data_IF_897614062299
#
_entry.id   IF_897614062299
#
_cell.length_a   1.000
_cell.length_b   1.000
_cell.length_c   1.000
_cell.angle_alpha   90.00
_cell.angle_beta   90.00
_cell.angle_gamma   90.00
#
_symmetry.space_group_name_H-M   'P 1'
#
loop_
_entity.id
_entity.type
_entity.pdbx_description
1 polymer ?
#
# COMPACT_ATOMS: atom_id res chain seq x y z
N UNK A 1 22.98 10.63 -1.40
CA UNK A 1 21.48 10.77 -1.12
C UNK A 1 20.44 9.80 -1.67
N UNK A 2 19.88 8.53 -0.97
CA UNK A 2 19.49 8.20 -1.77
C UNK A 2 17.46 8.39 -2.88
N UNK A 3 17.50 7.24 -3.57
CA UNK A 3 16.25 7.33 -4.08
C UNK A 3 15.44 8.10 -3.51
N UNK A 4 14.40 9.00 -3.59
CA UNK A 4 13.35 9.53 -3.07
C UNK A 4 12.18 8.87 -3.42
N UNK A 5 11.86 8.03 -2.52
CA UNK A 5 10.47 7.11 -3.02
C UNK A 5 9.58 8.18 -2.39
N UNK A 6 8.90 8.11 -3.96
CA UNK A 6 7.38 8.72 -4.03
C UNK A 6 6.55 7.45 -4.22
N UNK A 7 5.68 7.03 -3.31
CA UNK A 7 4.92 6.04 -3.52
C UNK A 7 3.84 6.37 -3.49
N UNK A 8 3.03 6.06 -4.40
CA UNK A 8 1.79 6.38 -4.80
C UNK A 8 0.32 5.47 -4.85
N UNK A 9 -0.72 5.90 -4.01
CA UNK A 9 -1.94 5.43 -3.81
C UNK A 9 -2.87 6.02 -4.16
N UNK A 10 -3.69 5.19 -5.22
CA UNK A 10 -5.00 5.38 -5.93
C UNK A 10 -5.56 4.88 -4.33
N UNK A 11 -5.89 6.14 -3.57
CA UNK A 11 -7.32 6.13 -2.31
C UNK A 11 -7.88 7.75 -2.70
N UNK A 12 -8.98 7.35 -3.22
CA UNK A 12 -9.92 8.47 -3.21
C UNK A 12 -10.54 8.85 -1.55
N UNK A 13 -10.57 9.92 -1.24
CA UNK A 13 -11.10 10.32 -0.06
C UNK A 13 -12.06 10.49 -0.33
N UNK A 14 -13.18 10.10 -1.19
CA UNK A 14 -14.52 10.05 -1.31
C UNK A 14 -15.43 8.97 -1.49
N UNK A 15 -16.71 8.89 -0.65
CA UNK A 15 -17.17 7.49 -0.37
C UNK A 15 -16.65 6.00 -0.80
N UNK A 16 -16.02 4.99 -0.05
CA UNK A 16 -16.37 3.65 -0.34
C UNK A 16 -15.97 3.93 -1.95
N UNK A 17 -14.16 3.21 -1.99
CA UNK A 17 -13.86 2.36 -3.28
C UNK A 17 -14.29 2.99 -4.55
N UNK A 18 -14.36 4.03 -4.97
CA UNK A 18 -13.83 5.27 -5.89
C UNK A 18 -12.41 5.34 -6.22
N UNK A 19 -11.78 4.00 -7.14
CA UNK A 19 -10.95 3.99 -7.99
C UNK A 19 -10.67 4.82 -8.96
N UNK A 20 -9.75 5.65 -9.21
CA UNK A 20 -9.77 6.89 -9.89
C UNK A 20 -9.69 6.54 -11.07
N UNK A 21 -9.93 5.44 -11.43
CA UNK A 21 -9.85 5.24 -13.00
C UNK A 21 -8.71 6.18 -13.85
N UNK A 22 -7.45 5.90 -12.94
CA UNK A 22 -6.16 6.45 -13.66
C UNK A 22 -6.03 8.43 -13.72
N UNK A 23 -7.21 8.95 -12.71
CA UNK A 23 -6.95 10.12 -12.70
C UNK A 23 -5.25 10.51 -12.26
N UNK A 24 -5.74 9.95 -11.05
CA UNK A 24 -4.28 10.05 -9.94
C UNK A 24 -2.59 9.75 -11.02
N UNK A 25 -2.83 8.76 -11.58
CA UNK A 25 -1.69 8.09 -12.55
C UNK A 25 -1.91 9.59 -13.72
N UNK A 26 -2.77 10.02 -14.25
CA UNK A 26 -2.49 11.33 -14.80
C UNK A 26 -1.93 12.27 -14.47
N UNK A 27 -2.50 13.20 -13.24
CA UNK A 27 -2.01 13.59 -12.49
C UNK A 27 -0.31 13.67 -12.26
N UNK A 28 0.22 12.60 -11.92
CA UNK A 28 1.41 12.07 -11.36
C UNK A 28 2.32 12.44 -12.74
N UNK A 29 1.80 11.88 -13.97
CA UNK A 29 1.86 11.98 -15.22
C UNK A 29 2.65 13.19 -15.90
N UNK A 30 1.17 13.95 -15.61
CA UNK A 30 1.38 15.26 -15.94
C UNK A 30 3.02 16.24 -15.05
N UNK A 31 3.42 15.18 -14.16
CA UNK A 31 4.79 16.08 -13.77
C UNK A 31 5.78 15.67 -13.83
N UNK A 32 5.88 14.06 -13.71
CA UNK A 32 6.81 13.27 -14.14
C UNK A 32 7.19 13.01 -15.70
N UNK A 33 6.70 13.26 -16.42
CA UNK A 33 7.17 13.18 -18.32
C UNK A 33 8.34 14.07 -18.31
N UNK A 34 8.53 14.83 -17.24
CA UNK A 34 10.03 15.26 -17.34
C UNK A 34 11.01 14.38 -17.35
N UNK A 35 12.29 14.36 -17.91
CA UNK A 35 13.29 13.05 -18.07
C UNK A 35 13.43 13.49 -16.69
N UNK A 36 13.95 14.23 -16.17
CA UNK A 36 14.66 14.52 -15.59
C UNK A 36 14.09 14.44 -14.02
N UNK A 37 12.71 14.82 -13.85
CA UNK A 37 12.15 14.53 -12.57
C UNK A 37 12.19 12.62 -12.89
N UNK A 38 11.69 12.18 -14.14
CA UNK A 38 11.61 10.61 -14.28
C UNK A 38 12.56 9.96 -13.64
N UNK A 39 13.95 10.42 -13.34
CA UNK A 39 15.21 9.67 -13.49
C UNK A 39 15.50 9.93 -11.64
N UNK A 40 14.79 10.78 -10.67
CA UNK A 40 14.80 11.14 -9.53
C UNK A 40 13.64 10.96 -8.81
N UNK A 41 12.66 10.23 -9.26
CA UNK A 41 11.53 9.53 -8.44
C UNK A 41 11.40 7.46 -8.97
N UNK A 42 10.92 6.96 -7.89
CA UNK A 42 10.41 5.68 -7.76
C UNK A 42 9.20 5.57 -8.07
N UNK A 43 8.78 4.85 -8.89
CA UNK A 43 7.17 4.81 -9.49
C UNK A 43 6.49 3.96 -9.01
N UNK A 44 5.69 3.58 -8.25
CA UNK A 44 5.13 2.13 -7.58
C UNK A 44 3.31 2.34 -8.56
N UNK A 45 2.62 1.43 -8.86
CA UNK A 45 1.64 1.13 -9.36
C UNK A 45 0.66 -0.33 -8.82
N UNK A 46 -0.46 -0.38 -9.13
CA UNK A 46 -1.30 -1.89 -8.54
C UNK A 46 -2.41 -1.96 -10.48
N UNK A 47 -2.64 -3.16 -10.26
CA UNK A 47 -4.17 -3.91 -10.49
C UNK A 47 -4.60 -4.84 -9.97
N UNK A 48 -5.77 -5.37 -10.47
CA UNK A 48 -6.62 -5.85 -9.51
C UNK A 48 -7.72 -5.83 -8.78
N UNK A 49 -7.82 -4.58 -8.40
CA UNK A 49 -9.09 -3.79 -8.14
C UNK A 49 -9.77 -3.21 -8.87
N UNK A 50 -10.73 -3.69 -9.20
CA UNK A 50 -11.74 -2.75 -10.43
C UNK A 50 -13.10 -2.71 -9.59
N UNK A 51 -14.00 -2.48 -10.62
CA UNK A 51 -15.76 -2.57 -10.22
C UNK A 51 -16.17 -3.26 -11.53
N UNK A 52 -17.29 -3.75 -11.44
CA UNK A 52 -17.94 -4.23 -12.56
C UNK A 52 -19.58 -4.16 -12.06
N UNK A 53 -20.39 -3.65 -12.39
CA UNK A 53 -22.04 -3.43 -12.42
C UNK A 53 -22.11 -2.78 -11.11
N UNK A 54 -21.55 -1.80 -10.68
CA UNK A 54 -20.78 -1.07 -9.33
C UNK A 54 -20.66 -2.27 -8.69
N UNK A 55 -20.13 -3.51 -8.41
CA UNK A 55 -20.04 -4.16 -7.15
C UNK A 55 -18.54 -4.54 -7.56
N UNK A 56 -17.51 -4.41 -6.23
CA UNK A 56 -16.07 -4.37 -6.22
C UNK A 56 -15.63 -5.79 -6.60
N UNK A 57 -14.66 -6.13 -7.46
CA UNK A 57 -14.08 -6.66 -8.56
C UNK A 57 -12.20 -6.90 -7.97
N UNK A 58 -12.40 -8.62 -8.19
CA UNK A 58 -10.93 -8.69 -7.81
C UNK A 58 -10.73 -9.75 -9.08
N UNK A 59 -9.30 -9.19 -9.76
CA UNK A 59 -8.87 -9.90 -10.94
C UNK A 59 -7.40 -9.93 -11.16
N UNK A 60 -7.36 -11.20 -10.97
CA UNK A 60 -5.66 -12.01 -11.90
C UNK A 60 -5.24 -12.13 -13.60
N UNK A 61 -6.85 -12.18 -14.33
CA UNK A 61 -6.51 -12.77 -15.56
C UNK A 61 -5.31 -12.27 -16.20
N UNK A 62 -4.63 -13.05 -16.75
CA UNK A 62 -2.91 -12.45 -17.67
C UNK A 62 -3.55 -11.57 -18.23
N UNK A 63 -4.64 -11.71 -19.31
CA UNK A 63 -5.11 -10.66 -20.14
C UNK A 63 -5.47 -9.18 -19.51
N UNK A 64 -6.07 -8.88 -18.45
CA UNK A 64 -6.57 -7.91 -17.69
C UNK A 64 -4.74 -7.11 -16.64
N UNK A 65 -3.93 -8.09 -16.40
CA UNK A 65 -2.56 -7.63 -15.90
C UNK A 65 -2.18 -6.73 -16.95
N UNK A 66 -1.92 -7.19 -17.84
CA UNK A 66 -1.54 -6.80 -19.13
C UNK A 66 -1.78 -5.25 -19.40
N UNK A 67 -3.21 -5.85 -19.60
CA UNK A 67 -4.34 -4.07 -20.02
C UNK A 67 -3.98 -3.06 -18.85
N UNK A 68 -4.08 -3.33 -18.17
CA UNK A 68 -4.13 -2.52 -16.84
C UNK A 68 -2.40 -1.96 -16.67
N UNK A 69 -1.61 -2.92 -17.07
CA UNK A 69 -0.10 -2.16 -17.15
C UNK A 69 0.31 -1.54 -18.33
N UNK A 70 -0.80 -1.72 -19.80
CA UNK A 70 -0.24 -0.52 -20.42
C UNK A 70 -0.74 0.47 -20.17
N UNK A 71 -2.46 0.80 -19.84
CA UNK A 71 -3.23 1.72 -19.33
C UNK A 71 -2.03 2.71 -18.46
N UNK A 72 -1.49 2.05 -17.28
CA UNK A 72 -0.77 2.66 -16.38
C UNK A 72 0.37 3.34 -16.93
N UNK A 73 1.02 2.60 -17.57
CA UNK A 73 2.31 3.11 -18.47
C UNK A 73 2.20 4.55 -19.12
N UNK A 74 0.80 4.36 -20.11
CA UNK A 74 0.01 5.64 -20.76
C UNK A 74 -0.27 6.63 -20.32
N UNK A 75 -1.15 6.41 -18.48
CA UNK A 75 -1.57 7.59 -17.86
C UNK A 75 -0.11 8.24 -17.76
N UNK A 76 0.69 7.64 -16.91
CA UNK A 76 2.13 7.97 -15.80
C UNK A 76 2.91 8.46 -17.22
N UNK A 77 2.67 8.44 -18.59
CA UNK A 77 3.69 8.97 -19.58
C UNK A 77 5.40 8.61 -19.32
N UNK A 78 5.21 7.19 -19.09
CA UNK A 78 6.26 6.64 -18.71
C UNK A 78 6.46 5.27 -19.84
N UNK A 79 7.92 5.18 -19.91
CA UNK A 79 8.34 4.02 -20.60
C UNK A 79 8.17 2.47 -19.91
N UNK A 80 8.81 3.09 -18.47
CA UNK A 80 8.15 1.37 -17.39
C UNK A 80 8.20 2.19 -16.47
N UNK A 81 7.07 1.36 -15.63
CA UNK A 81 7.22 1.25 -14.23
C UNK A 81 8.50 0.80 -13.27
N UNK A 82 8.78 1.28 -12.12
CA UNK A 82 9.65 0.76 -11.02
C UNK A 82 9.17 -0.20 -10.58
N UNK A 83 8.09 -0.26 -9.79
CA UNK A 83 7.54 -1.37 -9.17
C UNK A 83 6.36 -1.58 -9.50
N UNK A 84 5.53 -2.48 -9.77
CA UNK A 84 4.13 -3.10 -9.86
C UNK A 84 3.20 -3.86 -8.99
N UNK A 85 2.51 -3.73 -8.18
CA UNK A 85 1.63 -4.64 -7.56
C UNK A 85 0.57 -5.80 -7.94
N UNK A 86 0.05 -6.66 -7.16
CA UNK A 86 -0.95 -7.38 -7.63
C UNK A 86 -1.56 -6.73 -6.51
N UNK A 87 -2.67 -5.72 -6.73
CA UNK A 87 -2.89 -5.20 -5.29
C UNK A 87 -3.98 -5.85 -4.44
N UNK A 88 -4.82 -6.90 -4.78
CA UNK A 88 -5.14 -7.74 -4.08
C UNK A 88 -4.94 -9.36 -4.70
N UNK A 89 -4.87 -10.54 -3.89
CA UNK A 89 -4.47 -12.07 -4.71
C UNK A 89 -6.49 -12.16 -5.19
N UNK A 90 -6.23 -12.57 -6.44
CA UNK A 90 -7.28 -13.01 -7.45
C UNK A 90 -7.15 -14.51 -6.95
N UNK A 91 -8.60 -15.05 -5.65
CA UNK A 91 -8.48 -16.34 -5.62
C UNK A 91 -9.07 -17.22 -6.24
N UNK A 92 -10.08 -16.62 -7.29
CA UNK A 92 -10.35 -17.52 -8.30
C UNK A 92 -9.59 -18.14 -9.46
N UNK A 93 -8.57 -18.21 -9.89
CA UNK A 93 -7.63 -18.61 -10.19
C UNK A 93 -6.37 -18.88 -9.65
N UNK A 94 -5.13 -19.97 -10.07
CA UNK A 94 -3.99 -20.29 -9.38
C UNK A 94 -3.28 -18.67 -9.71
N UNK A 95 -2.60 -18.64 -8.44
CA UNK A 95 -1.62 -16.97 -8.82
C UNK A 95 -0.43 -17.23 -9.55
N UNK A 96 0.04 -18.58 -9.77
CA UNK A 96 1.33 -18.62 -10.99
C UNK A 96 0.22 -18.24 -11.99
N UNK A 97 -0.79 -18.15 -12.26
CA UNK A 97 -1.48 -17.40 -13.72
C UNK A 97 -0.81 -16.00 -13.69
N UNK A 98 -1.32 -15.32 -12.72
CA UNK A 98 -1.34 -13.86 -12.59
C UNK A 98 0.24 -13.31 -12.87
N UNK A 99 1.11 -14.25 -12.12
CA UNK A 99 2.40 -14.05 -11.93
C UNK A 99 3.49 -14.43 -12.70
N UNK A 100 2.82 -15.44 -13.87
CA UNK A 100 3.50 -15.52 -14.95
C UNK A 100 3.47 -14.48 -16.40
N UNK A 101 2.40 -13.61 -16.42
CA UNK A 101 1.97 -12.59 -16.96
C UNK A 101 2.61 -11.19 -16.31
N UNK A 102 2.85 -10.95 -14.97
CA UNK A 102 3.76 -9.90 -14.25
C UNK A 102 5.43 -10.37 -14.82
N UNK A 103 5.73 -11.63 -14.42
CA UNK A 103 7.24 -11.77 -14.64
C UNK A 103 7.25 -11.75 -15.83
N UNK A 104 6.60 -12.09 -17.41
CA UNK A 104 6.63 -11.65 -18.55
C UNK A 104 6.73 -10.21 -18.93
N UNK A 105 5.54 -9.14 -18.48
CA UNK A 105 5.86 -7.57 -18.16
C UNK A 105 7.48 -7.21 -17.79
N UNK A 106 7.99 -8.01 -17.03
CA UNK A 106 9.58 -7.69 -16.25
C UNK A 106 10.25 -7.92 -17.40
N UNK A 107 10.40 -9.11 -18.03
CA UNK A 107 11.18 -9.81 -18.87
C UNK A 107 10.80 -8.87 -20.07
N UNK A 108 9.66 -7.89 -20.51
CA UNK A 108 9.52 -6.99 -21.56
C UNK A 108 10.32 -5.76 -21.35
N UNK A 109 10.55 -5.71 -19.98
CA UNK A 109 11.48 -4.32 -19.40
C UNK A 109 10.08 -3.07 -18.93
N UNK A 110 8.98 -3.21 -18.99
CA UNK A 110 7.50 -2.46 -18.44
C UNK A 110 7.80 -2.55 -17.27
N UNK A 111 8.41 -3.21 -16.28
CA UNK A 111 8.39 -2.70 -15.16
C UNK A 111 9.96 -3.58 -14.42
N UNK A 112 10.18 -2.82 -13.63
CA UNK A 112 11.31 -2.96 -13.24
C UNK A 112 11.42 -3.73 -11.85
N UNK A 113 10.75 -4.10 -11.10
CA UNK A 113 10.27 -4.67 -9.78
C UNK A 113 8.91 -5.43 -9.68
N UNK A 114 8.48 -6.43 -9.14
CA UNK A 114 7.42 -7.03 -8.51
C UNK A 114 7.07 -7.06 -6.98
N UNK A 115 5.81 -6.48 -7.14
CA UNK A 115 5.08 -6.57 -5.78
C UNK A 115 3.84 -7.29 -5.10
N UNK A 116 3.69 -7.82 -4.07
CA UNK A 116 2.25 -8.32 -3.58
C UNK A 116 1.50 -7.25 -2.28
N UNK A 117 0.18 -7.24 -2.70
CA UNK A 117 -0.58 -6.90 -1.34
C UNK A 117 -1.47 -7.63 -0.73
N UNK A 118 -1.49 -7.64 0.39
CA UNK A 118 -2.21 -8.64 1.33
C UNK A 118 -2.74 -9.90 0.85
N UNK A 119 -1.58 -10.19 0.40
CA UNK A 119 -1.59 -11.81 0.60
C UNK A 119 -0.78 -12.40 1.35
N UNK A 120 -1.18 -13.85 1.51
CA UNK A 120 -0.88 -14.68 2.81
C UNK A 120 0.90 -15.37 3.07
N UNK A 121 1.24 -15.99 3.92
CA UNK A 121 2.70 -16.80 3.83
C UNK A 121 2.75 -17.54 2.47
N UNK A 122 1.63 -18.62 2.50
CA UNK A 122 1.54 -19.66 1.03
C UNK A 122 1.26 -19.13 -0.21
N UNK A 123 0.65 -17.88 -0.32
CA UNK A 123 0.50 -16.92 -1.51
C UNK A 123 1.73 -15.97 -1.87
N UNK A 124 2.53 -15.48 -1.11
CA UNK A 124 3.91 -15.17 -1.31
C UNK A 124 4.83 -15.99 -1.62
N UNK A 125 4.84 -17.31 -0.96
CA UNK A 125 5.58 -18.18 -1.67
C UNK A 125 6.29 -18.99 -2.76
N UNK A 126 4.43 -18.92 -3.45
CA UNK A 126 3.79 -19.37 -4.46
C UNK A 126 4.06 -18.44 -5.83
N UNK A 127 4.04 -16.95 -5.27
CA UNK A 127 4.04 -15.99 -6.33
C UNK A 127 5.75 -15.95 -6.38
N UNK A 128 6.15 -16.37 -5.59
CA UNK A 128 7.94 -15.49 -5.84
C UNK A 128 9.02 -16.90 -6.33
N UNK A 129 7.82 -17.93 -6.21
CA UNK A 129 8.85 -19.41 -7.11
C UNK A 129 8.54 -19.02 -8.49
N UNK A 130 7.10 -17.88 -9.20
CA UNK A 130 7.53 -17.27 -10.77
C UNK A 130 8.63 -16.82 -10.70
N UNK A 131 8.21 -15.70 -10.11
CA UNK A 131 9.17 -14.11 -9.81
C UNK A 131 9.73 -13.59 -8.27
N UNK A 132 10.60 -13.17 -8.68
CA UNK A 132 10.92 -12.32 -7.65
C UNK A 132 10.10 -11.34 -6.85
N UNK A 133 9.13 -11.79 -5.94
CA UNK A 133 8.63 -10.59 -4.74
C UNK A 133 9.70 -9.62 -4.18
N UNK A 134 9.55 -8.67 -4.79
CA UNK A 134 10.49 -7.37 -4.25
C UNK A 134 9.88 -6.64 -2.79
N UNK A 135 8.30 -6.67 -2.70
CA UNK A 135 8.27 -6.08 -1.80
C UNK A 135 6.96 -6.46 -1.48
N UNK A 136 6.20 -6.97 -0.14
CA UNK A 136 5.50 -7.33 0.28
C UNK A 136 4.33 -6.15 0.97
N UNK A 137 3.16 -4.89 0.03
CA UNK A 137 2.69 -4.39 0.98
C UNK A 137 1.59 -4.98 1.64
N UNK A 138 1.73 -4.35 3.13
CA UNK A 138 0.41 -4.77 4.08
C UNK A 138 0.53 -3.66 5.32
N UNK A 139 -1.30 -3.74 6.11
CA UNK A 139 -1.41 -2.91 6.56
C UNK A 139 -0.34 -3.19 8.27
N UNK A 140 0.14 -2.31 8.48
CA UNK A 140 1.29 -2.57 9.45
C UNK A 140 1.27 -1.19 10.47
N UNK A 141 1.19 -1.20 11.61
CA UNK A 141 1.26 -0.26 12.87
C UNK A 141 0.77 -0.54 14.34
N UNK A 142 1.61 0.19 15.42
CA UNK A 142 1.15 -0.28 16.55
C UNK A 142 0.17 -0.73 17.00
N UNK A 143 -1.04 -0.86 15.82
CA UNK A 143 -1.95 -0.70 15.75
C UNK A 143 -2.73 -2.23 15.79
N UNK A 144 -1.59 -2.64 14.50
CA UNK A 144 -2.10 -3.81 13.26
C UNK A 144 -1.07 -4.11 13.28
N UNK A 145 -0.69 -5.40 14.07
CA UNK A 145 0.87 -6.44 14.14
C UNK A 145 0.72 -7.90 13.83
N UNK A 146 -0.97 -8.05 13.50
CA UNK A 146 -0.70 -9.91 12.91
C UNK A 146 0.55 -9.98 12.23
N UNK A 147 0.92 -9.40 11.04
CA UNK A 147 1.73 -9.97 10.42
C UNK A 147 3.67 -10.80 11.05
N UNK A 148 3.49 -10.41 12.31
CA UNK A 148 4.10 -10.83 13.57
C UNK A 148 4.15 -12.10 13.62
N UNK A 149 3.09 -12.41 14.01
CA UNK A 149 2.67 -13.72 14.27
C UNK A 149 2.11 -14.86 13.39
N UNK A 150 1.68 -14.23 12.13
CA UNK A 150 1.05 -15.31 11.70
C UNK A 150 1.93 -15.68 10.10
N UNK A 151 2.83 -15.47 10.34
CA UNK A 151 4.04 -16.31 9.89
C UNK A 151 4.60 -15.02 8.21
N UNK A 152 3.93 -14.20 7.86
CA UNK A 152 4.00 -13.18 6.86
C UNK A 152 5.59 -12.56 6.98
N UNK A 153 5.85 -11.96 8.16
CA UNK A 153 6.36 -11.27 8.16
C UNK A 153 7.75 -12.59 8.25
N UNK A 154 8.31 -13.34 8.94
CA UNK A 154 9.36 -14.27 8.35
C UNK A 154 9.39 -14.91 7.30
N UNK A 155 7.98 -15.14 6.94
CA UNK A 155 8.24 -15.67 4.84
C UNK A 155 8.92 -14.28 4.34
N UNK A 156 8.61 -13.20 4.61
CA UNK A 156 9.21 -12.09 3.85
C UNK A 156 10.78 -12.25 4.12
N UNK A 157 11.27 -11.91 5.31
CA UNK A 157 12.50 -11.72 5.69
C UNK A 157 13.41 -12.87 5.24
N UNK A 158 12.82 -14.62 5.65
CA UNK A 158 13.47 -15.54 4.55
C UNK A 158 13.88 -15.28 3.32
N UNK A 159 12.92 -14.87 1.94
CA UNK A 159 12.44 -14.62 1.04
C UNK A 159 13.30 -13.52 0.92
N UNK A 160 13.97 -12.60 1.69
CA UNK A 160 14.16 -11.11 1.33
C UNK A 160 13.80 -9.94 0.65
N UNK A 161 12.49 -9.83 0.94
CA UNK A 161 11.32 -9.59 0.61
C UNK A 161 11.00 -8.06 1.43
N UNK A 162 11.25 -6.85 0.98
CA UNK A 162 10.49 -5.94 2.25
C UNK A 162 9.11 -5.50 2.46
N UNK A 163 8.79 -4.95 3.50
CA UNK A 163 7.76 -4.83 4.01
C UNK A 163 7.22 -3.38 4.27
N UNK A 164 6.02 -2.72 3.22
CA UNK A 164 5.96 -1.46 2.34
C UNK A 164 4.46 -1.49 3.26
N UNK A 165 4.76 -0.75 4.77
CA UNK A 165 4.00 -0.63 5.87
C UNK A 165 2.80 0.34 4.95
N UNK A 166 1.23 0.14 4.75
CA UNK A 166 0.23 0.61 4.57
C UNK A 166 -0.32 1.41 5.47
N UNK A 167 -0.98 2.56 5.76
CA UNK A 167 -1.55 2.73 6.99
C UNK A 167 -0.99 2.95 8.13
N UNK A 168 0.13 3.40 8.32
CA UNK A 168 1.71 3.53 9.36
C UNK A 168 1.01 4.33 10.45
N UNK A 169 -0.08 5.46 10.29
CA UNK A 169 -1.01 6.13 11.57
C UNK A 169 -2.26 5.85 11.72
N UNK A 170 -2.26 4.02 11.64
CA UNK A 170 -3.98 3.82 11.81
C UNK A 170 -4.78 4.74 11.00
N UNK A 171 -4.80 4.88 9.84
CA UNK A 171 -6.02 5.59 9.10
C UNK A 171 -6.08 6.77 9.72
N UNK A 172 -5.00 7.72 10.69
CA UNK A 172 -4.88 8.85 11.41
C UNK A 172 -5.62 9.05 12.66
N UNK A 173 -5.78 7.75 13.45
CA UNK A 173 -6.08 7.61 14.56
C UNK A 173 -4.78 7.23 15.48
N UNK A 174 -4.18 6.33 15.13
CA UNK A 174 -3.05 6.81 16.07
C UNK A 174 -2.33 8.37 16.37
N UNK A 175 -2.84 8.92 15.68
CA UNK A 175 -2.12 10.26 15.61
C UNK A 175 -3.13 11.50 16.76
N UNK A 176 -3.84 10.98 17.12
CA UNK A 176 -4.56 11.69 18.42
C UNK A 176 -5.54 12.46 18.07
N UNK A 177 -6.04 13.01 17.09
CA UNK A 177 -6.61 14.18 16.18
C UNK A 177 -8.03 13.73 16.33
N UNK A 178 -8.23 12.62 16.16
CA UNK A 178 -9.57 11.52 16.08
C UNK A 178 -10.12 10.88 17.65
N UNK A 179 -10.80 11.67 18.47
CA UNK A 179 -11.23 11.53 20.01
C UNK A 179 -12.52 10.66 20.09
N UNK A 180 -13.35 11.13 19.19
CA UNK A 180 -14.83 10.62 18.75
C UNK A 180 -14.99 10.23 17.24
N UNK A 181 -15.77 8.93 16.82
CA UNK A 181 -16.65 8.75 15.50
C UNK A 181 -16.80 10.35 15.08
N UNK A 182 -17.40 11.03 15.47
CA UNK A 182 -18.03 12.45 15.41
C UNK A 182 -17.22 13.40 14.62
N UNK A 183 -15.82 13.20 14.95
CA UNK A 183 -14.86 13.88 14.34
C UNK A 183 -14.40 13.46 12.93
N UNK A 184 -14.55 12.56 12.51
CA UNK A 184 -15.49 12.01 10.86
C UNK A 184 -15.76 12.48 10.39
N UNK A 185 -16.29 12.73 8.58
CA UNK A 185 -17.51 13.38 8.06
C UNK A 185 -18.31 12.07 8.15
N UNK A 186 -19.50 12.48 7.57
CA UNK A 186 -20.69 11.60 7.89
C UNK A 186 -20.71 10.40 6.28
N UNK A 187 -19.86 10.66 5.41
CA UNK A 187 -19.46 10.16 4.02
C UNK A 187 -17.90 9.05 4.91
N UNK A 188 -17.64 9.41 5.71
CA UNK A 188 -16.33 8.62 5.93
C UNK A 188 -15.86 7.37 6.27
N UNK A 189 -15.87 6.27 4.98
CA UNK A 189 -15.48 4.62 5.00
C UNK A 189 -15.01 4.38 6.39
N UNK A 190 -14.55 5.09 7.56
CA UNK A 190 -14.04 4.71 8.70
C UNK A 190 -14.89 4.51 9.89
N UNK A 191 -16.32 4.96 9.41
CA UNK A 191 -17.18 5.04 10.14
C UNK A 191 -18.01 3.75 10.41
N UNK A 192 -17.44 3.04 9.15
CA UNK A 192 -18.08 1.36 9.11
C UNK A 192 -17.09 0.62 9.81
N UNK A 193 -15.83 0.88 10.18
CA UNK A 193 -14.98 -0.40 10.44
C UNK A 193 -15.62 -0.90 12.33
N UNK A 194 -15.63 -1.85 12.10
CA UNK A 194 -15.82 -2.34 14.00
C UNK A 194 -14.62 -1.52 15.08
N UNK A 195 -13.11 -1.48 14.56
CA UNK A 195 -12.54 -0.78 15.30
C UNK A 195 -12.79 0.43 15.12
N UNK A 196 -13.46 1.31 14.57
CA UNK A 196 -13.59 2.47 14.71
C UNK A 196 -15.22 3.03 15.73
N UNK A 197 -15.86 1.94 15.55
CA UNK A 197 -17.24 1.85 16.64
C UNK A 197 -17.11 0.99 17.59
N UNK A 198 -17.58 -0.07 17.71
CA UNK A 198 -17.46 -1.28 19.25
C UNK A 198 -16.18 -0.79 19.87
N UNK A 199 -15.17 -0.79 19.27
CA UNK A 199 -13.81 -1.01 20.07
C UNK A 199 -13.41 0.55 20.25
N UNK A 200 -13.86 1.43 20.21
CA UNK A 200 -13.43 2.79 19.87
C UNK A 200 -12.65 3.58 20.79
N UNK A 201 -13.70 2.64 21.77
CA UNK A 201 -13.38 3.67 23.63
C UNK A 201 -12.16 2.39 23.59
N UNK A 202 -11.77 1.64 23.14
CA UNK A 202 -10.95 0.31 24.16
C UNK A 202 -9.66 0.84 23.03
N UNK A 203 -9.60 1.49 21.74
CA UNK A 203 -8.76 1.59 20.80
C UNK A 203 -7.98 2.92 21.28
N UNK A 204 -8.69 3.92 21.89
CA UNK A 204 -8.11 5.09 22.24
C UNK A 204 -7.11 5.20 23.37
N UNK A 205 -6.98 3.74 24.63
CA UNK A 205 -6.05 3.66 25.28
C UNK A 205 -4.80 3.46 24.47
N UNK A 206 -4.64 2.64 23.32
CA UNK A 206 -3.27 2.43 22.51
C UNK A 206 -2.83 4.11 21.87
N UNK A 207 -3.89 4.70 21.87
CA UNK A 207 -3.31 6.17 21.31
C UNK A 207 -2.99 7.17 22.77
N UNK A 208 -3.59 6.79 23.84
CA UNK A 208 -2.64 7.30 25.44
C UNK A 208 -2.09 6.74 25.44
N UNK A 209 -1.64 5.90 25.35
CA UNK A 209 -0.05 5.41 25.89
C UNK A 209 0.98 5.73 24.63
N UNK A 210 0.75 5.98 23.03
CA UNK A 210 1.27 6.28 22.59
C UNK A 210 2.05 7.63 22.93
N UNK A 211 0.75 8.58 23.17
CA UNK A 211 0.54 10.25 23.34
C UNK A 211 1.90 10.10 24.71
N UNK A 212 1.79 9.44 25.75
CA UNK A 212 2.87 9.42 26.91
C UNK A 212 3.71 9.34 26.78
N UNK A 213 4.30 8.07 25.92
CA UNK A 213 5.70 8.38 25.35
C UNK A 213 6.38 9.46 24.47
N UNK A 214 5.40 9.69 23.75
CA UNK A 214 5.48 10.98 22.49
C UNK A 214 5.88 12.34 23.50
N UNK A 215 5.44 12.84 24.23
CA UNK A 215 5.21 13.99 25.11
C UNK A 215 6.67 13.46 26.29
N UNK A 216 7.30 12.32 26.80
CA UNK A 216 8.24 12.32 27.46
C UNK A 216 9.47 12.21 26.78
N UNK A 217 9.77 12.43 25.16
CA UNK A 217 10.40 12.13 24.05
C UNK A 217 10.44 13.56 23.38
N UNK A 218 9.21 14.47 23.77
CA UNK A 218 9.54 15.89 23.09
C UNK A 218 8.60 16.05 21.13
N UNK A 219 8.20 14.60 20.87
CA UNK A 219 7.68 14.39 19.65
C UNK A 219 6.61 13.96 19.24
N UNK A 220 5.94 14.33 17.99
CA UNK A 220 4.14 14.15 17.92
C UNK A 220 3.98 12.86 18.56
N UNK A 221 2.64 11.92 18.47
CA UNK A 221 2.11 10.46 18.30
C UNK A 221 2.61 10.05 16.98
N UNK A 222 2.63 10.92 15.81
CA UNK A 222 2.81 10.44 14.34
C UNK A 222 4.33 9.98 14.04
N UNK A 223 4.80 11.04 14.65
CA UNK A 223 6.91 10.51 14.79
C UNK A 223 7.05 9.28 15.43
N UNK A 224 6.82 9.03 16.49
CA UNK A 224 6.81 8.23 17.48
C UNK A 224 6.02 6.71 16.72
N UNK A 225 5.16 6.54 15.58
CA UNK A 225 4.80 5.55 15.40
C UNK A 225 5.35 5.59 13.85
N UNK A 226 5.87 6.13 13.18
CA UNK A 226 6.49 5.99 12.45
C UNK A 226 7.73 5.74 12.49
N UNK A 227 8.42 5.77 13.47
CA UNK A 227 9.77 5.61 14.30
C UNK A 227 9.67 3.94 14.50
N UNK A 228 8.57 3.74 14.97
CA UNK A 228 8.39 2.39 15.95
C UNK A 228 8.26 1.46 14.63
N UNK A 229 7.51 2.24 13.01
CA UNK A 229 7.08 0.83 12.15
C UNK A 229 9.40 0.88 11.26
N UNK A 230 10.01 1.76 11.48
CA UNK A 230 11.03 1.76 10.82
C UNK A 230 11.96 0.92 11.78
N UNK A 231 11.73 1.09 13.36
CA UNK A 231 12.32 0.05 14.15
C UNK A 231 12.10 -1.68 14.00
N UNK A 232 11.36 -1.92 13.10
CA UNK A 232 11.25 -3.30 12.70
C UNK A 232 12.23 -3.84 12.68
N UNK A 233 13.18 -3.31 11.23
CA UNK A 233 13.76 -3.23 10.37
C UNK A 233 14.01 -2.78 9.59
N UNK A 234 15.11 -2.67 8.78
CA UNK A 234 15.90 -1.92 7.31
C UNK A 234 14.87 -2.50 6.33
N UNK A 235 14.24 -3.85 6.11
CA UNK A 235 13.26 -4.53 6.02
C UNK A 235 12.22 -3.91 5.43
N UNK A 236 11.79 -2.76 6.33
CA UNK A 236 10.59 -2.05 6.62
C UNK A 236 10.39 -0.34 5.80
N UNK A 237 9.36 -0.30 5.12
CA UNK A 237 9.51 1.06 4.45
C UNK A 237 7.91 1.66 5.20
N UNK A 238 7.54 2.87 5.23
CA UNK A 238 6.10 3.18 6.05
C UNK A 238 6.08 4.50 4.58
N UNK A 239 4.48 4.14 4.62
CA UNK A 239 3.90 4.80 3.33
C UNK A 239 2.71 6.31 4.08
N UNK A 240 3.58 6.90 4.59
CA UNK A 240 2.38 7.81 5.34
C UNK A 240 1.41 8.82 4.13
N UNK A 241 0.20 8.84 4.35
CA UNK A 241 -0.62 9.27 3.12
C UNK A 241 -0.84 11.26 3.53
N UNK A 242 -0.39 12.25 2.60
CA UNK A 242 -0.88 13.43 2.52
C UNK A 242 -1.61 13.74 1.58
N UNK A 243 -2.76 14.95 1.88
CA UNK A 243 -3.64 15.75 0.87
C UNK A 243 -2.53 17.45 1.08
N UNK A 244 -1.75 17.74 1.98
CA UNK A 244 -1.44 18.76 2.06
C UNK A 244 0.29 19.26 1.85
N UNK A 245 0.24 20.00 1.64
CA UNK A 245 2.08 19.98 1.72
C UNK A 245 2.35 21.00 2.43
N UNK A 246 2.10 21.29 3.58
CA UNK A 246 2.04 21.24 5.35
C UNK A 246 1.16 20.52 6.46
#
# INVERSE_FOLDING_TARGET
MGPRWYDYFSYSSLPALTITQGANERLIGSVIKDPELRAKVFICTKFGVGSKDGKPMICGQPAYVRERCEESLKNLQVDYIDLYYQHRVDRTIPIEATWKEMAALQAEGKVKYLGISEATAEEIRRANSIAKVSALQIEFSPWTTDIRDNGILDTCRELGISIVAYSPLGRGFLTGAIKSIDDLEPSDHRRGMPRMQEAFQENLKIVDALKAVADRKGITPSQLCLAWVFAQGEDFIAIPGTKKPK
#
